data_IF_518053792766
#
_entry.id   IF_518053792766
#
_cell.length_a   1.000
_cell.length_b   1.000
_cell.length_c   1.000
_cell.angle_alpha   90.00
_cell.angle_beta   90.00
_cell.angle_gamma   90.00
#
_symmetry.space_group_name_H-M   'P 1'
#
loop_
_entity.id
_entity.type
_entity.pdbx_description
1 polymer ?
#
# COMPACT_ATOMS: atom_id res chain seq x y z
N UNK A 1 -20.60 -41.22 10.32
CA UNK A 1 -21.16 -41.96 11.14
C UNK A 1 -22.46 -41.01 11.34
N UNK A 2 -23.53 -41.15 10.77
CA UNK A 2 -24.91 -41.18 10.50
C UNK A 2 -25.54 -42.13 11.79
N UNK A 3 -25.83 -41.23 13.32
CA UNK A 3 -26.53 -42.13 13.90
C UNK A 3 -27.87 -41.99 13.48
N UNK A 4 -28.65 -43.09 12.92
CA UNK A 4 -30.12 -42.97 12.64
C UNK A 4 -30.89 -43.55 13.59
N UNK A 5 -31.63 -42.86 14.63
CA UNK A 5 -32.42 -43.33 15.45
C UNK A 5 -33.78 -44.05 14.78
N UNK A 6 -33.83 -45.45 14.43
CA UNK A 6 -34.98 -45.88 14.18
C UNK A 6 -35.77 -46.14 15.36
N UNK A 7 -36.81 -45.20 15.76
CA UNK A 7 -38.24 -45.75 16.41
C UNK A 7 -38.95 -47.01 16.32
N UNK A 8 -38.87 -48.32 16.43
CA UNK A 8 -39.89 -48.98 15.76
C UNK A 8 -40.68 -49.40 16.55
N UNK A 9 -42.16 -49.25 16.44
CA UNK A 9 -43.39 -49.54 16.56
C UNK A 9 -43.93 -50.52 15.56
N UNK A 10 -44.21 -51.78 15.83
CA UNK A 10 -44.91 -52.61 15.34
C UNK A 10 -46.19 -52.66 15.20
N UNK A 11 -46.91 -52.06 14.20
CA UNK A 11 -48.34 -52.00 13.50
C UNK A 11 -48.90 -53.37 12.98
N UNK A 12 -49.74 -54.11 13.16
CA UNK A 12 -50.12 -54.86 12.69
C UNK A 12 -51.30 -54.71 11.45
N UNK A 13 -50.61 -54.58 10.30
CA UNK A 13 -51.55 -54.51 8.87
C UNK A 13 -52.69 -55.53 8.68
N UNK A 14 -53.86 -55.39 8.41
CA UNK A 14 -54.79 -56.50 7.42
C UNK A 14 -54.06 -56.75 6.86
N UNK A 15 -54.54 -57.81 6.42
CA UNK A 15 -53.90 -59.07 4.92
C UNK A 15 -53.83 -58.40 3.21
N UNK A 16 -54.96 -57.40 3.30
CA UNK A 16 -55.21 -56.84 2.11
C UNK A 16 -54.73 -55.08 1.87
N UNK A 17 -53.69 -54.60 3.08
CA UNK A 17 -53.28 -53.83 2.55
C UNK A 17 -51.73 -53.71 2.28
N UNK A 18 -51.21 -52.82 1.06
CA UNK A 18 -49.99 -52.99 1.06
C UNK A 18 -49.35 -51.81 1.96
N UNK A 19 -48.25 -52.18 2.98
CA UNK A 19 -47.84 -51.19 3.75
C UNK A 19 -46.82 -50.42 3.29
N UNK A 20 -47.10 -48.82 3.24
CA UNK A 20 -46.39 -48.03 2.55
C UNK A 20 -45.41 -47.17 3.85
N UNK A 21 -44.03 -47.15 4.13
CA UNK A 21 -43.34 -46.41 4.93
C UNK A 21 -42.81 -45.50 4.17
N UNK A 22 -43.55 -44.24 4.88
CA UNK A 22 -42.10 -42.68 4.45
C UNK A 22 -41.10 -42.52 5.88
N UNK A 23 -40.23 -42.69 4.95
CA UNK A 23 -38.86 -42.15 5.37
C UNK A 23 -39.03 -40.69 5.25
N UNK A 24 -38.96 -39.77 6.29
CA UNK A 24 -38.91 -38.76 6.17
C UNK A 24 -37.33 -38.15 6.43
N UNK A 25 -36.46 -38.03 6.27
CA UNK A 25 -34.67 -37.58 6.45
C UNK A 25 -34.58 -36.02 6.89
N UNK A 26 -34.92 -34.98 8.29
CA UNK A 26 -34.28 -33.75 7.95
C UNK A 26 -33.06 -33.67 8.31
N UNK A 27 -32.24 -32.98 7.74
CA UNK A 27 -30.63 -32.41 7.91
C UNK A 27 -30.56 -31.32 8.69
N UNK A 28 -30.51 -31.01 9.36
CA UNK A 28 -30.36 -29.66 9.90
C UNK A 28 -29.00 -29.17 9.46
N UNK A 29 -29.07 -27.93 8.62
CA UNK A 29 -27.64 -27.26 8.77
C UNK A 29 -26.87 -26.88 9.82
N UNK A 30 -25.89 -26.92 10.26
CA UNK A 30 -25.70 -26.17 11.61
C UNK A 30 -26.62 -25.96 12.74
N UNK A 31 -27.28 -26.87 13.19
CA UNK A 31 -27.86 -26.61 14.24
C UNK A 31 -27.44 -26.51 15.66
N UNK A 32 -27.93 -25.70 16.68
CA UNK A 32 -27.47 -25.00 17.58
C UNK A 32 -26.25 -25.26 17.70
N UNK A 33 -25.03 -24.61 17.35
CA UNK A 33 -23.88 -23.50 17.81
C UNK A 33 -23.05 -24.83 18.03
N UNK A 34 -23.29 -25.69 17.43
CA UNK A 34 -22.32 -26.76 17.25
C UNK A 34 -20.50 -26.66 17.07
N UNK A 35 -20.48 -25.62 16.87
CA UNK A 35 -18.86 -24.92 16.72
C UNK A 35 -18.68 -24.38 17.49
N UNK A 36 -19.44 -23.77 18.33
CA UNK A 36 -18.79 -22.89 19.81
C UNK A 36 -18.32 -21.50 19.32
N UNK A 37 -18.04 -21.23 20.43
CA UNK A 37 -17.44 -19.48 20.31
C UNK A 37 -16.11 -19.31 19.54
N UNK A 38 -15.54 -20.56 19.06
CA UNK A 38 -14.17 -20.24 18.59
C UNK A 38 -14.21 -21.15 16.95
N UNK A 39 -15.22 -21.32 16.63
CA UNK A 39 -15.78 -21.63 15.20
C UNK A 39 -16.58 -21.37 14.17
N UNK A 40 -16.65 -20.89 12.89
CA UNK A 40 -17.40 -20.69 11.89
C UNK A 40 -18.09 -21.62 11.58
N UNK A 41 -19.99 -21.72 11.37
CA UNK A 41 -20.38 -22.49 10.26
C UNK A 41 -20.24 -22.80 8.83
N UNK A 42 -19.68 -23.68 8.50
CA UNK A 42 -19.38 -23.62 7.27
C UNK A 42 -20.53 -24.42 6.16
N UNK A 43 -21.53 -23.85 5.06
CA UNK A 43 -21.79 -25.09 4.02
C UNK A 43 -21.48 -25.17 2.89
N UNK A 44 -20.82 -26.69 2.57
CA UNK A 44 -19.95 -27.06 1.50
C UNK A 44 -20.78 -27.78 0.68
N UNK A 45 -21.48 -26.74 -0.70
CA UNK A 45 -22.39 -27.17 -1.36
C UNK A 45 -21.66 -28.18 -2.89
N UNK A 46 -21.65 -29.45 -2.91
CA UNK A 46 -21.19 -30.07 -3.57
C UNK A 46 -22.70 -30.68 -4.92
N UNK A 47 -22.15 -30.39 -5.77
CA UNK A 47 -23.31 -31.11 -7.04
C UNK A 47 -24.41 -32.46 -6.31
N UNK A 48 -24.36 -32.77 -5.37
CA UNK A 48 -25.36 -34.04 -5.19
C UNK A 48 -24.95 -34.06 -3.52
N UNK A 49 -24.44 -32.87 -3.07
CA UNK A 49 -24.39 -33.54 -1.25
C UNK A 49 -24.37 -32.33 -0.70
N UNK A 50 -25.73 -31.23 0.07
CA UNK A 50 -24.97 -30.68 1.03
C UNK A 50 -24.57 -30.62 2.47
N UNK A 51 -23.32 -30.84 2.77
CA UNK A 51 -22.54 -31.06 4.10
C UNK A 51 -22.36 -29.54 4.57
N UNK A 52 -22.61 -29.59 6.50
CA UNK A 52 -22.44 -28.64 6.80
C UNK A 52 -20.69 -29.27 7.53
N UNK A 53 -19.86 -27.94 8.00
CA UNK A 53 -18.68 -28.50 8.67
C UNK A 53 -18.40 -27.46 9.81
N UNK A 54 -17.86 -27.23 10.86
CA UNK A 54 -16.88 -26.00 11.61
C UNK A 54 -15.61 -25.94 10.87
N UNK A 55 -15.22 -24.56 10.81
CA UNK A 55 -14.03 -24.25 10.62
C UNK A 55 -14.25 -23.23 12.06
N UNK A 56 -12.61 -24.03 12.95
CA UNK A 56 -12.18 -23.71 14.11
C UNK A 56 -10.99 -22.15 13.51
N UNK A 57 -11.24 -21.40 14.61
CA UNK A 57 -10.48 -20.37 14.75
C UNK A 57 -9.50 -20.37 15.72
N UNK A 58 -8.90 -19.49 16.28
CA UNK A 58 -7.66 -19.56 17.61
C UNK A 58 -6.70 -20.98 17.87
N UNK A 59 -6.62 -21.41 16.67
CA UNK A 59 -5.65 -22.89 17.14
C UNK A 59 -6.67 -23.93 17.67
N UNK A 60 -8.09 -23.39 18.20
CA UNK A 60 -9.21 -24.29 18.33
C UNK A 60 -9.49 -25.48 17.60
N UNK A 61 -9.47 -26.88 18.07
CA UNK A 61 -9.95 -28.17 17.39
C UNK A 61 -10.89 -28.82 17.52
N UNK A 62 -10.71 -30.01 17.17
CA UNK A 62 -12.09 -30.84 16.80
C UNK A 62 -13.18 -30.52 16.17
N UNK A 63 -13.93 -31.46 15.79
CA UNK A 63 -15.44 -31.36 15.33
C UNK A 63 -16.18 -30.31 15.24
N UNK A 64 -16.31 -29.76 16.96
CA UNK A 64 -17.22 -28.30 17.15
C UNK A 64 -16.06 -27.51 17.88
N UNK A 65 -15.27 -27.17 17.64
CA UNK A 65 -13.81 -26.20 17.90
C UNK A 65 -14.06 -25.86 19.46
N UNK A 66 -13.88 -27.11 20.14
CA UNK A 66 -14.55 -27.50 21.97
C UNK A 66 -12.97 -27.58 22.15
N UNK A 67 -11.89 -28.25 21.41
CA UNK A 67 -10.78 -28.43 21.85
C UNK A 67 -9.29 -27.30 21.99
N UNK A 68 -9.75 -26.78 23.11
CA UNK A 68 -8.53 -25.93 23.40
C UNK A 68 -7.40 -26.21 23.40
N UNK A 69 -6.90 -27.38 23.83
CA UNK A 69 -5.14 -27.77 24.18
C UNK A 69 -4.10 -27.33 23.06
N UNK A 70 -4.61 -26.99 21.80
CA UNK A 70 -3.41 -25.80 20.93
C UNK A 70 -3.76 -24.81 20.80
N UNK A 71 -5.12 -23.97 21.66
CA UNK A 71 -5.72 -22.41 21.22
C UNK A 71 -4.12 -21.69 21.88
N UNK A 72 -4.18 -21.04 21.19
CA UNK A 72 -3.05 -19.82 21.03
C UNK A 72 -3.83 -18.71 22.07
N UNK A 73 -2.87 -18.27 23.12
CA UNK A 73 -3.23 -17.20 23.98
C UNK A 73 -3.58 -16.14 23.85
N UNK A 74 -4.78 -15.34 23.75
CA UNK A 74 -5.11 -13.70 23.49
C UNK A 74 -4.07 -12.58 23.49
N UNK A 75 -2.97 -13.16 24.32
CA UNK A 75 -1.89 -12.27 24.77
C UNK A 75 -1.04 -12.26 23.25
N UNK A 76 -1.14 -13.44 22.33
CA UNK A 76 -0.08 -13.43 21.11
C UNK A 76 -1.23 -12.75 19.92
N UNK A 77 -2.44 -12.76 20.21
CA UNK A 77 -3.10 -12.00 19.03
C UNK A 77 -2.91 -10.96 19.33
N UNK A 78 -2.90 -10.42 20.34
CA UNK A 78 -2.75 -8.90 21.07
C UNK A 78 -0.96 -8.37 20.83
N UNK A 79 -0.46 -9.10 20.64
CA UNK A 79 1.54 -9.09 20.27
C UNK A 79 1.26 -9.06 18.91
N UNK A 80 0.51 -9.81 17.93
CA UNK A 80 0.72 -9.97 16.58
C UNK A 80 -0.06 -8.32 16.40
N UNK A 81 -0.78 -7.84 16.43
CA UNK A 81 -1.44 -7.19 16.10
C UNK A 81 -0.82 -5.47 16.74
N UNK A 82 -0.04 -5.30 17.53
CA UNK A 82 0.32 -4.47 17.73
C UNK A 82 1.65 -4.29 17.03
N UNK A 83 2.62 -5.49 17.01
CA UNK A 83 3.51 -5.73 16.55
C UNK A 83 3.48 -5.28 14.61
N UNK A 84 2.36 -5.81 13.83
CA UNK A 84 2.19 -5.67 12.60
C UNK A 84 1.83 -3.92 12.40
N UNK A 85 1.04 -2.94 13.27
CA UNK A 85 0.74 -2.05 13.25
C UNK A 85 1.67 -1.16 13.75
N UNK A 86 2.61 -1.58 15.04
CA UNK A 86 3.38 -0.19 15.29
C UNK A 86 4.79 -0.13 14.56
N UNK A 87 5.06 -1.24 13.84
CA UNK A 87 6.19 -1.31 12.99
C UNK A 87 6.12 -0.34 11.93
N UNK A 88 4.89 -0.53 11.37
CA UNK A 88 4.42 0.65 10.28
C UNK A 88 5.02 2.08 11.00
N UNK A 89 4.84 2.42 11.98
CA UNK A 89 4.93 3.61 12.71
C UNK A 89 6.76 4.12 12.15
N UNK A 90 7.83 3.19 12.01
CA UNK A 90 9.23 3.44 11.55
C UNK A 90 8.91 4.61 10.49
N UNK A 91 8.01 4.28 9.87
CA UNK A 91 8.03 5.59 8.33
C UNK A 91 7.53 6.89 8.32
N UNK A 92 7.19 6.75 10.04
CA UNK A 92 7.41 8.18 10.57
C UNK A 92 9.34 8.77 10.03
N UNK A 93 10.12 8.03 10.84
CA UNK A 93 11.42 8.31 10.01
C UNK A 93 11.50 8.88 8.48
N UNK A 94 11.82 8.32 7.56
CA UNK A 94 11.78 8.94 6.32
C UNK A 94 10.81 9.85 5.98
N UNK A 95 9.47 10.19 6.45
CA UNK A 95 8.47 11.11 6.42
C UNK A 95 8.74 12.25 6.75
N UNK A 96 9.27 12.80 7.55
CA UNK A 96 10.10 13.72 8.53
C UNK A 96 11.12 13.70 7.86
N UNK A 97 11.79 13.17 7.66
CA UNK A 97 13.32 13.70 6.89
C UNK A 97 12.66 13.44 5.51
N UNK A 98 11.89 13.38 4.33
CA UNK A 98 11.53 13.65 3.06
C UNK A 98 11.08 15.10 3.56
N UNK A 99 10.50 15.53 4.09
CA UNK A 99 9.64 17.48 4.55
C UNK A 99 10.64 17.98 4.75
N UNK A 100 11.94 17.35 5.69
CA UNK A 100 12.72 18.71 6.33
C UNK A 100 13.61 18.65 5.18
N UNK A 101 13.89 18.00 3.65
CA UNK A 101 14.65 18.09 2.66
C UNK A 101 13.96 18.29 1.85
N UNK A 102 12.69 19.12 1.91
CA UNK A 102 11.64 19.18 0.84
C UNK A 102 11.24 18.51 -0.43
N UNK A 103 11.48 17.18 -0.19
CA UNK A 103 10.73 15.94 -1.21
C UNK A 103 9.45 15.82 -0.50
N UNK A 104 8.78 16.25 -1.49
CA UNK A 104 6.88 16.49 -0.35
C UNK A 104 6.12 15.25 -0.86
N UNK A 105 6.60 14.70 -2.24
CA UNK A 105 5.84 13.96 -3.13
C UNK A 105 6.12 13.18 -2.42
N UNK A 106 7.44 12.24 -2.12
CA UNK A 106 7.98 11.29 -1.20
C UNK A 106 7.18 11.27 0.23
N UNK A 107 7.16 12.20 0.90
CA UNK A 107 6.53 12.03 2.13
C UNK A 107 5.42 11.67 1.67
N UNK A 108 5.14 12.42 1.20
CA UNK A 108 3.34 12.03 0.72
C UNK A 108 2.74 10.34 0.64
N UNK A 109 3.97 9.74 -0.51
CA UNK A 109 3.64 8.49 -0.83
C UNK A 109 3.80 7.50 0.31
N UNK A 110 5.42 7.98 1.32
CA UNK A 110 5.52 7.32 2.45
C UNK A 110 4.31 7.25 3.58
N UNK A 111 3.87 8.17 3.60
CA UNK A 111 2.68 8.30 5.00
C UNK A 111 1.23 7.67 4.36
N UNK A 112 1.09 7.81 2.88
CA UNK A 112 0.00 7.04 2.49
C UNK A 112 0.45 5.84 3.14
N UNK A 113 1.60 4.88 2.47
CA UNK A 113 1.90 3.46 2.97
C UNK A 113 2.39 3.50 4.13
N UNK A 114 2.44 3.97 5.39
CA UNK A 114 1.96 3.70 6.83
C UNK A 114 1.25 3.48 7.24
N UNK A 115 -0.04 4.76 6.68
CA UNK A 115 -1.56 4.91 6.85
C UNK A 115 -2.28 3.44 6.75
N UNK A 116 -2.18 3.51 5.21
CA UNK A 116 -2.83 2.23 4.92
C UNK A 116 -2.95 0.34 5.36
N UNK A 117 -1.36 0.88 5.37
CA UNK A 117 -0.34 -0.29 5.85
C UNK A 117 -0.72 -0.85 7.54
N UNK A 118 -0.66 0.18 8.51
CA UNK A 118 -1.34 -0.08 9.57
C UNK A 118 -2.74 -0.35 9.44
N UNK A 119 -3.73 0.57 9.05
CA UNK A 119 -5.00 -0.12 9.20
C UNK A 119 -5.17 -1.55 8.40
N UNK A 120 -4.76 -2.16 7.07
CA UNK A 120 -4.97 -3.07 7.07
C UNK A 120 -4.17 -4.30 7.96
N UNK A 121 -3.23 -4.17 8.16
CA UNK A 121 -2.80 -5.23 9.17
C UNK A 121 -3.67 -4.81 10.84
N UNK A 122 -4.27 -3.97 10.96
CA UNK A 122 -5.21 -3.81 12.25
C UNK A 122 -6.50 -4.56 11.77
N UNK A 123 -6.84 -4.49 10.68
CA UNK A 123 -7.93 -5.89 10.55
C UNK A 123 -7.68 -7.04 9.51
N UNK A 124 -6.26 -6.78 9.68
CA UNK A 124 -6.37 -8.80 8.99
C UNK A 124 -6.27 -9.94 9.91
N UNK A 125 -6.23 -9.62 11.37
CA UNK A 125 -6.32 -10.26 12.66
C UNK A 125 -7.72 -11.02 13.10
N UNK A 126 -7.56 -12.38 13.47
CA UNK A 126 -8.75 -12.77 13.32
C UNK A 126 -9.68 -12.56 15.10
N UNK A 127 -8.90 -12.00 16.30
CA UNK A 127 -10.26 -12.03 17.15
C UNK A 127 -9.60 -10.03 17.89
N UNK A 128 -8.80 -9.63 17.12
CA UNK A 128 -8.37 -7.91 17.03
C UNK A 128 -8.50 -7.39 16.24
N UNK A 129 -9.35 -7.14 15.50
CA UNK A 129 -9.62 -7.04 13.93
C UNK A 129 -10.29 -5.47 14.13
N UNK A 130 -10.22 -4.29 13.59
CA UNK A 130 -10.10 -3.14 13.28
C UNK A 130 -10.05 -2.89 12.12
N UNK A 131 -11.47 -2.78 11.36
CA UNK A 131 -11.33 -2.21 10.02
C UNK A 131 -11.57 -0.83 9.28
N UNK A 132 -11.12 0.25 9.10
CA UNK A 132 -11.62 1.14 8.83
C UNK A 132 -12.76 1.29 7.10
N UNK A 133 -12.41 0.71 6.78
CA UNK A 133 -12.85 -0.13 5.15
C UNK A 133 -12.78 -0.96 4.93
N UNK A 134 -13.38 -1.48 3.88
CA UNK A 134 -13.30 -3.37 3.51
C UNK A 134 -11.96 -3.72 3.60
N UNK A 135 -11.74 -4.90 3.47
CA UNK A 135 -10.20 -5.67 3.90
C UNK A 135 -9.69 -5.64 2.46
N UNK A 136 -10.88 -5.54 0.85
CA UNK A 136 -10.02 -6.26 -0.12
C UNK A 136 -9.32 -4.40 -0.28
N UNK A 137 -9.94 -3.63 -0.12
CA UNK A 137 -9.57 -2.24 -0.47
C UNK A 137 -8.15 -1.72 0.53
N UNK A 138 -8.42 -2.13 2.09
CA UNK A 138 -6.88 -2.04 2.78
C UNK A 138 -5.92 -3.02 2.39
N UNK A 139 -5.75 -3.62 1.77
CA UNK A 139 -4.73 -4.77 1.45
C UNK A 139 -4.54 -4.29 0.13
N UNK A 140 -5.44 -4.22 -1.00
CA UNK A 140 -4.99 -3.44 -2.37
C UNK A 140 -4.30 -2.42 -1.66
N UNK A 141 -4.56 -1.16 -1.47
CA UNK A 141 -3.58 0.06 -0.65
C UNK A 141 -2.34 -0.01 0.16
N UNK A 142 -2.83 -1.30 0.77
CA UNK A 142 -1.32 -1.83 1.46
C UNK A 142 0.09 -2.16 0.61
N UNK A 143 -0.53 -3.20 -0.45
CA UNK A 143 0.85 -3.24 -1.32
C UNK A 143 0.74 -2.04 -2.19
N UNK A 144 -0.04 -1.71 -3.27
CA UNK A 144 0.34 -0.56 -3.64
C UNK A 144 1.13 0.45 -3.70
N UNK A 145 0.58 0.80 -2.55
CA UNK A 145 1.50 2.12 -1.33
C UNK A 145 2.79 1.36 -0.84
N UNK A 146 3.21 0.25 -0.61
CA UNK A 146 4.32 -0.34 -0.72
C UNK A 146 4.88 -0.10 -1.96
N UNK A 147 4.55 -0.98 -3.18
CA UNK A 147 5.31 -0.80 -4.19
C UNK A 147 5.40 0.67 -4.78
N UNK A 148 5.17 1.69 -4.71
CA UNK A 148 5.66 2.81 -5.15
C UNK A 148 6.29 3.87 -4.07
N UNK A 149 6.32 3.42 -2.69
CA UNK A 149 7.27 3.47 -1.87
C UNK A 149 8.60 3.19 -2.09
N UNK A 150 8.52 2.10 -2.79
CA UNK A 150 10.03 1.35 -3.53
C UNK A 150 10.25 2.23 -4.91
N UNK A 151 9.49 2.39 -5.36
CA UNK A 151 9.93 3.25 -6.94
C UNK A 151 10.42 4.34 -6.75
N UNK A 152 9.34 5.10 -5.59
CA UNK A 152 9.53 6.41 -5.98
C UNK A 152 10.97 6.82 -5.25
N UNK A 153 11.35 5.83 -3.99
CA UNK A 153 12.81 6.03 -3.19
C UNK A 153 14.04 5.55 -4.35
N UNK A 154 13.85 4.66 -5.10
CA UNK A 154 15.05 4.08 -6.06
C UNK A 154 15.06 5.00 -7.21
N UNK A 155 14.06 6.49 -7.68
CA UNK A 155 13.81 7.23 -8.20
C UNK A 155 14.30 8.25 -7.85
N UNK A 156 14.27 8.85 -6.81
CA UNK A 156 14.85 9.85 -6.26
C UNK A 156 16.51 9.46 -5.85
N UNK A 157 16.73 8.52 -5.82
CA UNK A 157 18.08 8.22 -5.89
C UNK A 157 18.88 8.51 -7.65
N UNK A 158 18.06 8.34 -8.89
CA UNK A 158 18.31 8.57 -9.80
C UNK A 158 18.65 9.89 -10.28
N UNK A 159 19.83 10.40 -10.93
CA UNK A 159 20.21 11.79 -11.47
C UNK A 159 19.40 12.58 -12.73
N UNK A 160 18.07 11.75 -13.06
CA UNK A 160 17.70 12.65 -14.12
C UNK A 160 16.28 13.87 -13.66
N UNK A 161 16.30 14.82 -14.50
CA UNK A 161 15.76 15.85 -14.27
C UNK A 161 13.86 14.81 -14.13
N UNK A 162 13.09 16.07 -13.19
CA UNK A 162 12.06 15.54 -12.56
C UNK A 162 11.32 15.46 -13.35
N UNK A 163 10.85 15.77 -14.56
CA UNK A 163 9.75 15.46 -15.45
C UNK A 163 10.35 14.00 -15.44
N UNK A 164 10.64 13.08 -15.65
CA UNK A 164 11.37 11.62 -15.93
C UNK A 164 11.10 10.70 -15.02
N UNK A 165 11.28 11.43 -13.85
CA UNK A 165 10.83 10.98 -12.37
C UNK A 165 9.40 10.88 -12.38
N UNK A 166 8.76 11.58 -12.87
CA UNK A 166 7.80 12.06 -12.47
C UNK A 166 6.63 10.93 -13.13
N UNK A 167 7.13 11.00 -14.60
CA UNK A 167 6.73 10.36 -15.65
C UNK A 167 6.83 8.37 -15.42
N UNK A 168 8.16 8.26 -15.16
CA UNK A 168 8.53 7.14 -14.34
C UNK A 168 7.61 6.45 -13.24
N UNK A 169 7.38 6.93 -12.75
CA UNK A 169 6.41 6.95 -11.36
C UNK A 169 5.03 6.45 -11.59
N UNK A 170 4.63 7.40 -12.28
CA UNK A 170 3.21 7.43 -12.51
C UNK A 170 2.94 5.71 -13.84
N UNK A 171 3.52 5.84 -14.62
CA UNK A 171 3.94 4.74 -15.20
C UNK A 171 3.88 3.32 -14.70
N UNK A 172 4.90 3.17 -13.59
CA UNK A 172 4.95 2.35 -12.68
C UNK A 172 3.73 2.27 -11.99
N UNK A 173 3.01 3.67 -11.35
CA UNK A 173 1.88 3.10 -10.40
C UNK A 173 0.96 2.47 -11.32
N UNK A 174 0.02 3.10 -12.23
CA UNK A 174 -1.04 2.89 -13.51
C UNK A 174 -0.41 1.15 -13.50
N UNK A 175 0.41 0.64 -13.62
CA UNK A 175 0.64 -0.53 -13.83
C UNK A 175 0.39 -1.68 -12.96
N UNK A 176 1.07 -1.09 -11.20
CA UNK A 176 0.56 -1.32 -10.26
C UNK A 176 -0.23 -1.59 -9.77
N UNK A 177 -1.45 -0.46 -10.00
CA UNK A 177 -2.88 -0.67 -10.07
C UNK A 177 -3.39 -1.47 -10.98
N UNK A 178 -3.03 -1.51 -12.30
CA UNK A 178 -3.74 -2.64 -13.31
C UNK A 178 -3.54 -3.93 -12.72
N UNK A 179 -2.18 -4.23 -12.35
CA UNK A 179 -2.04 -5.78 -12.09
C UNK A 179 -2.39 -5.99 -10.67
N UNK A 180 -2.33 -5.09 -9.86
CA UNK A 180 -2.79 -5.27 -8.17
C UNK A 180 -3.86 -5.46 -8.38
N UNK A 181 -5.26 -5.02 -9.52
CA UNK A 181 -6.49 -5.55 -9.27
C UNK A 181 -6.70 -7.05 -9.76
N UNK A 182 -5.56 -7.38 -10.59
CA UNK A 182 -5.70 -8.47 -11.06
C UNK A 182 -5.16 -9.91 -10.44
N UNK A 183 -3.96 -9.80 -10.25
CA UNK A 183 -3.29 -10.62 -8.86
C UNK A 183 -2.49 -9.62 -7.94
N UNK A 184 -3.24 -9.30 -6.94
CA UNK A 184 -2.78 -8.58 -5.89
C UNK A 184 -0.89 -8.83 -5.00
N UNK A 185 -0.79 -10.54 -5.38
CA UNK A 185 -0.14 -11.06 -4.84
C UNK A 185 1.40 -11.92 -6.05
N UNK A 186 1.00 -11.30 -6.99
CA UNK A 186 2.15 -11.39 -7.96
C UNK A 186 3.52 -10.87 -7.82
N UNK A 187 4.23 -11.09 -7.04
CA UNK A 187 5.79 -11.18 -6.41
C UNK A 187 6.26 -10.90 -7.99
N UNK A 188 6.66 -11.81 -8.90
CA UNK A 188 6.89 -11.36 -10.40
C UNK A 188 6.56 -10.18 -11.04
N UNK A 189 5.61 -9.60 -11.10
CA UNK A 189 5.30 -7.89 -11.41
C UNK A 189 6.14 -6.83 -10.65
N UNK A 190 5.79 -6.93 -9.00
CA UNK A 190 7.01 -6.69 -8.39
C UNK A 190 8.34 -6.50 -8.14
N UNK A 191 8.92 -7.44 -8.68
CA UNK A 191 9.96 -7.70 -9.18
C UNK A 191 10.48 -6.91 -10.58
N UNK A 192 9.91 -7.39 -11.50
CA UNK A 192 10.10 -6.59 -12.70
C UNK A 192 10.07 -5.06 -12.70
N UNK A 193 9.36 -4.46 -11.70
CA UNK A 193 8.77 -3.08 -12.22
C UNK A 193 10.39 -2.22 -10.91
N UNK A 194 10.31 -2.88 -9.98
CA UNK A 194 11.81 -2.70 -9.28
C UNK A 194 12.96 -2.44 -9.71
N UNK A 195 13.32 -4.18 -10.53
CA UNK A 195 14.34 -3.93 -11.62
C UNK A 195 14.40 -3.25 -12.89
N UNK A 196 13.47 -2.77 -13.26
CA UNK A 196 13.09 -1.60 -13.84
C UNK A 196 13.71 -0.40 -13.58
N UNK A 197 13.27 -0.09 -12.43
CA UNK A 197 13.43 1.34 -11.41
C UNK A 197 14.90 1.35 -11.23
N UNK A 198 15.62 0.29 -10.42
CA UNK A 198 16.98 0.07 -10.35
C UNK A 198 17.97 0.21 -12.01
N UNK A 199 17.62 -0.92 -12.88
CA UNK A 199 18.45 -0.51 -14.30
C UNK A 199 18.59 0.69 -14.70
N UNK A 200 17.32 1.68 -14.16
CA UNK A 200 17.44 3.16 -14.49
C UNK A 200 17.96 4.19 -14.18
N UNK A 201 18.30 3.98 -12.49
CA UNK A 201 18.79 4.34 -11.49
C UNK A 201 20.28 4.40 -11.73
N UNK A 202 21.00 2.98 -12.24
CA UNK A 202 22.31 2.49 -12.86
C UNK A 202 22.80 3.09 -13.95
N UNK A 203 21.58 3.29 -14.55
CA UNK A 203 21.99 3.82 -16.05
C UNK A 203 22.42 5.10 -15.86
N UNK A 204 21.35 5.91 -15.26
CA UNK A 204 22.14 7.28 -14.54
C UNK A 204 23.58 7.59 -14.30
N UNK A 205 23.24 6.59 -13.17
CA UNK A 205 25.01 6.78 -12.63
C UNK A 205 26.36 6.16 -13.27
N UNK A 206 25.83 5.26 -14.72
CA UNK A 206 26.82 4.67 -15.47
C UNK A 206 27.23 6.23 -16.48
N UNK A 207 25.84 6.58 -17.16
CA UNK A 207 26.40 7.81 -17.88
C UNK A 207 26.74 9.06 -17.17
N UNK A 208 26.95 9.54 -16.00
CA UNK A 208 27.67 10.41 -15.53
C UNK A 208 28.84 10.10 -14.73
N UNK A 209 29.40 8.58 -14.98
CA UNK A 209 30.56 7.95 -14.49
C UNK A 209 31.45 7.94 -15.93
N UNK A 210 30.76 7.58 -17.05
CA UNK A 210 31.23 7.88 -18.44
C UNK A 210 31.89 9.59 -18.55
N UNK A 211 30.94 10.29 -18.73
CA UNK A 211 30.66 11.71 -18.48
C UNK A 211 31.69 12.10 -17.94
N UNK A 212 31.74 12.65 -16.41
CA UNK A 212 32.77 12.86 -15.63
C UNK A 212 33.98 12.24 -15.34
N UNK A 213 34.48 11.17 -16.39
CA UNK A 213 35.26 10.35 -15.68
C UNK A 213 35.58 9.81 -14.19
N UNK A 214 34.78 9.73 -13.79
CA UNK A 214 34.67 9.64 -11.93
C UNK A 214 33.47 8.92 -11.59
N UNK A 215 34.04 8.52 -10.21
CA UNK A 215 33.05 7.28 -9.67
C UNK A 215 31.88 8.13 -9.10
N UNK A 216 30.54 7.72 -9.59
CA UNK A 216 29.34 8.40 -9.34
C UNK A 216 28.92 7.68 -8.77
N UNK A 217 27.83 7.53 -7.07
CA UNK A 217 27.98 8.45 -6.18
C UNK A 217 29.73 8.38 -6.02
N UNK A 218 29.71 9.56 -4.88
CA UNK A 218 31.32 9.27 -4.35
C UNK A 218 31.52 8.47 -3.46
N UNK A 219 32.23 7.70 -3.27
CA UNK A 219 32.80 6.47 -2.60
C UNK A 219 32.55 6.65 -0.65
N UNK A 220 32.75 8.19 -1.01
CA UNK A 220 32.27 8.38 0.30
C UNK A 220 30.69 8.50 1.41
N UNK A 221 30.13 8.98 0.14
CA UNK A 221 28.92 8.84 0.27
C UNK A 221 28.03 7.41 -0.41
N UNK A 222 28.53 6.69 -0.92
CA UNK A 222 28.44 5.26 -1.05
C UNK A 222 28.45 4.64 0.12
N UNK A 223 29.94 4.77 0.34
CA UNK A 223 29.40 3.80 2.15
C UNK A 223 28.79 4.59 2.92
N UNK A 224 29.10 5.68 3.31
CA UNK A 224 28.39 6.22 4.56
C UNK A 224 26.78 6.09 4.72
N UNK A 225 25.96 6.04 3.58
CA UNK A 225 24.35 6.45 3.36
C UNK A 225 23.98 5.30 2.40
N UNK A 226 24.52 4.80 0.98
CA UNK A 226 23.74 4.12 0.41
C UNK A 226 23.96 2.43 0.77
N UNK A 227 25.38 2.09 1.16
CA UNK A 227 25.78 0.69 1.50
C UNK A 227 24.55 0.35 2.84
N UNK A 228 24.58 0.95 3.65
CA UNK A 228 23.56 0.53 5.03
C UNK A 228 22.35 0.85 4.89
N UNK A 229 22.09 1.12 3.86
CA UNK A 229 20.44 1.12 3.07
C UNK A 229 20.47 -0.25 2.75
N UNK A 230 21.19 -0.35 1.64
CA UNK A 230 20.80 -1.41 0.83
C UNK A 230 21.48 -2.76 1.42
N UNK A 231 22.20 -2.71 2.60
CA UNK A 231 22.07 -3.76 3.31
C UNK A 231 20.68 -3.91 4.09
N UNK A 232 20.04 -2.71 5.07
CA UNK A 232 19.00 -2.92 5.19
C UNK A 232 17.58 -3.47 4.43
N UNK A 233 17.55 -2.64 3.16
CA UNK A 233 16.94 -3.42 2.05
C UNK A 233 17.11 -4.92 1.77
N UNK A 234 18.18 -4.95 1.57
CA UNK A 234 18.50 -6.50 1.07
C UNK A 234 17.84 -7.44 2.66
N UNK A 235 18.69 -7.27 3.50
CA UNK A 235 17.98 -7.95 4.69
C UNK A 235 16.23 -8.05 4.63
N UNK A 236 15.69 -7.14 4.62
CA UNK A 236 14.25 -7.19 4.81
C UNK A 236 13.74 -8.12 3.89
N UNK A 237 14.51 -7.79 2.49
CA UNK A 237 13.53 -8.71 1.22
C UNK A 237 13.78 -10.30 1.23
N UNK A 238 15.21 -10.75 2.02
CA UNK A 238 15.30 -12.06 2.13
C UNK A 238 14.46 -12.67 3.10
N UNK A 239 14.31 -11.41 4.59
CA UNK A 239 13.30 -11.82 5.19
C UNK A 239 11.87 -12.17 4.93
N UNK A 240 11.56 -11.21 3.95
CA UNK A 240 10.01 -11.71 3.13
C UNK A 240 9.59 -12.97 2.31
N UNK A 241 10.95 -12.50 1.39
CA UNK A 241 10.76 -13.74 0.15
C UNK A 241 11.11 -14.89 1.16
N UNK A 242 12.23 -15.30 1.91
CA UNK A 242 12.58 -16.97 1.86
C UNK A 242 12.30 -17.42 3.41
N UNK A 243 12.44 -15.95 4.68
CA UNK A 243 12.26 -16.70 5.90
C UNK A 243 10.19 -16.49 6.95
N UNK A 244 9.72 -15.89 5.88
CA UNK A 244 8.42 -15.69 6.49
C UNK A 244 7.99 -16.89 5.78
N UNK A 245 6.87 -17.32 6.97
CA UNK A 245 5.65 -18.43 7.01
C UNK A 245 4.63 -17.87 7.69
N UNK A 246 3.56 -18.97 7.84
CA UNK A 246 2.37 -18.79 8.63
C UNK A 246 2.24 -18.39 10.01
N UNK A 247 3.44 -19.18 10.47
CA UNK A 247 3.55 -19.10 12.26
C UNK A 247 4.46 -17.89 12.62
N UNK A 248 5.56 -17.69 11.79
CA UNK A 248 6.03 -16.23 12.58
C UNK A 248 5.94 -14.80 11.40
N UNK A 249 4.53 -14.95 10.47
CA UNK A 249 4.59 -13.80 9.95
C UNK A 249 4.09 -12.70 10.78
N UNK A 250 3.98 -12.86 12.14
CA UNK A 250 3.42 -11.52 12.65
C UNK A 250 4.89 -11.03 13.11
N UNK A 251 5.97 -11.36 13.25
CA UNK A 251 7.19 -11.02 13.80
C UNK A 251 8.40 -11.00 12.43
N UNK A 252 8.22 -11.93 11.50
CA UNK A 252 9.34 -11.38 10.18
C UNK A 252 8.71 -10.43 9.02
N UNK A 253 7.20 -10.47 9.16
CA UNK A 253 6.64 -9.16 8.10
C UNK A 253 7.10 -8.16 9.32
N UNK A 254 6.88 -7.76 10.43
CA UNK A 254 7.19 -6.46 11.22
C UNK A 254 8.31 -5.69 10.87
N UNK A 255 9.64 -6.98 11.18
CA UNK A 255 10.53 -6.98 11.01
C UNK A 255 11.18 -6.36 9.48
N UNK A 256 10.37 -6.42 8.24
CA UNK A 256 10.70 -6.37 7.05
C UNK A 256 9.67 -5.14 6.80
N UNK A 257 9.18 -4.30 7.24
CA UNK A 257 8.81 -3.09 7.45
C UNK A 257 9.43 -2.03 8.03
N UNK A 258 9.94 -2.45 9.29
CA UNK A 258 10.98 -1.61 10.10
C UNK A 258 12.41 -1.49 9.38
N UNK A 259 12.97 -2.75 8.75
CA UNK A 259 13.99 -2.76 7.78
C UNK A 259 13.88 -1.60 6.32
N UNK A 260 12.62 -1.74 5.55
CA UNK A 260 12.46 -1.03 4.84
C UNK A 260 12.56 0.33 4.98
N UNK A 261 11.59 0.90 5.97
CA UNK A 261 11.28 1.96 6.52
C UNK A 261 13.03 2.59 6.65
N UNK A 262 13.52 1.52 7.49
CA UNK A 262 14.98 2.33 7.63
C UNK A 262 15.97 2.41 6.27
N UNK A 263 15.31 1.79 5.64
CA UNK A 263 16.76 1.67 4.49
C UNK A 263 16.71 3.21 3.62
N UNK A 264 14.94 3.76 3.82
CA UNK A 264 14.51 5.02 2.81
C UNK A 264 15.60 6.33 3.51
N UNK A 265 15.49 6.16 5.24
CA UNK A 265 16.28 7.45 5.38
C UNK A 265 17.96 7.49 4.50
N UNK A 266 18.39 6.37 4.77
CA UNK A 266 19.44 6.18 3.96
C UNK A 266 19.73 6.58 2.59
N UNK A 267 18.52 5.96 1.61
CA UNK A 267 18.48 6.31 0.14
C UNK A 267 17.88 7.87 0.29
N UNK A 268 17.14 8.78 0.71
CA UNK A 268 16.97 9.51 0.14
C UNK A 268 18.23 10.89 0.21
N UNK A 269 18.55 11.57 -1.12
CA UNK A 269 19.75 12.37 -0.88
C UNK A 269 19.39 13.66 -0.27
N UNK A 270 20.23 14.76 0.02
CA UNK A 270 19.81 15.99 0.39
C UNK A 270 19.59 16.56 -1.06
N UNK A 271 18.73 17.44 -0.85
CA UNK A 271 18.39 18.37 -1.99
C UNK A 271 19.74 19.12 -2.42
N UNK A 272 20.41 18.70 -3.18
CA UNK A 272 21.12 19.37 -4.40
C UNK A 272 20.81 20.81 -4.86
N UNK A 273 20.92 21.63 -4.56
CA UNK A 273 20.14 22.84 -5.36
C UNK A 273 20.87 23.17 -6.92
N UNK A 274 20.26 22.91 -7.42
CA UNK A 274 20.56 22.89 -8.74
C UNK A 274 20.77 24.39 -9.18
N UNK A 275 22.23 24.24 -9.07
CA UNK A 275 22.82 25.60 -9.12
C UNK A 275 22.14 25.47 -11.14
N UNK A 276 21.57 25.70 -11.79
CA UNK A 276 21.66 25.86 -12.86
C UNK A 276 22.37 26.65 -12.71
N UNK A 277 23.08 26.83 -14.11
CA UNK A 277 24.46 27.66 -14.42
C UNK A 277 23.84 28.92 -15.73
N UNK A 278 24.04 29.76 -14.93
CA UNK A 278 24.07 30.78 -15.46
C UNK A 278 25.39 30.67 -16.49
N UNK A 279 24.90 30.28 -17.57
CA UNK A 279 26.07 30.47 -18.71
C UNK A 279 25.80 32.00 -18.77
N UNK A 280 26.56 32.65 -18.13
CA UNK A 280 27.17 33.82 -18.56
C UNK A 280 27.79 34.01 -20.09
N UNK A 281 27.02 34.30 -21.31
CA UNK A 281 27.10 34.14 -22.44
C UNK A 281 27.35 35.76 -22.20
N UNK A 282 28.65 36.68 -21.87
CA UNK A 282 28.91 37.52 -21.82
C UNK A 282 29.43 37.85 -23.20
N UNK A 283 28.08 38.22 -24.71
CA UNK A 283 27.97 39.17 -25.37
C UNK A 283 28.98 40.73 -24.89
N UNK A 284 29.48 40.85 -25.14
CA UNK A 284 30.33 42.77 -25.39
C UNK A 284 29.11 43.25 -26.53
N UNK A 285 28.65 43.88 -25.73
CA UNK A 285 27.90 45.32 -26.91
C UNK A 285 28.51 46.58 -26.41
N UNK A 286 29.82 46.84 -27.16
CA UNK A 286 30.70 47.72 -26.93
C UNK A 286 29.48 48.69 -27.86
N UNK A 287 29.38 50.21 -27.67
CA UNK A 287 28.90 51.01 -28.11
C UNK A 287 27.70 51.19 -28.76
N UNK A 288 26.88 52.29 -28.75
CA UNK A 288 26.68 53.65 -28.85
C UNK A 288 26.25 54.52 -28.28
N UNK A 289 27.09 55.32 -27.69
CA UNK A 289 26.82 57.21 -26.80
C UNK A 289 25.05 57.80 -27.34
N UNK A 290 24.81 58.12 -26.16
CA UNK A 290 24.32 59.44 -26.65
C UNK A 290 23.49 59.75 -25.08
N UNK A 291 24.44 60.39 -24.19
CA UNK A 291 24.44 61.71 -23.44
C UNK A 291 22.75 62.21 -23.24
N UNK A 292 22.30 62.70 -22.21
CA UNK A 292 22.28 63.90 -21.17
C UNK A 292 21.38 64.14 -20.18
N UNK A 293 22.18 64.88 -19.13
CA UNK A 293 22.09 64.69 -17.89
C UNK A 293 20.65 65.78 -17.76
N UNK A 294 20.35 65.90 -16.14
CA UNK A 294 19.66 67.31 -15.51
C UNK A 294 17.98 66.64 -15.52
N UNK A 295 17.77 66.25 -14.06
CA UNK A 295 16.65 66.94 -12.73
C UNK A 295 15.87 67.74 -13.56
N UNK A 296 14.23 67.49 -13.16
CA UNK A 296 13.54 68.27 -12.39
C UNK A 296 11.68 67.75 -12.07
N UNK A 297 12.04 67.58 -10.76
CA UNK A 297 10.38 68.44 -9.93
C UNK A 297 9.09 67.70 -10.94
N UNK A 298 8.13 67.47 -10.19
CA UNK A 298 7.25 67.79 -8.98
C UNK A 298 6.01 68.16 -9.61
N UNK A 299 4.80 67.73 -8.90
CA UNK A 299 3.16 68.38 -9.06
C UNK A 299 2.63 68.07 -10.19
N UNK A 300 0.81 68.23 -10.50
CA UNK A 300 0.36 68.11 -9.50
C UNK A 300 -1.41 67.64 -10.13
N UNK A 301 -2.42 67.58 -9.33
CA UNK A 301 -3.95 68.13 -9.46
C UNK A 301 -4.01 67.11 -10.95
N UNK A 302 -5.53 66.63 -10.69
CA UNK A 302 -6.88 66.25 -10.18
C UNK A 302 -8.15 66.63 -11.54
N UNK A 303 -9.28 65.90 -11.64
CA UNK A 303 -10.67 66.52 -12.19
C UNK A 303 -10.48 66.00 -13.74
N UNK A 304 -11.70 65.24 -14.05
CA UNK A 304 -12.84 65.08 -13.80
C UNK A 304 -13.62 63.74 -14.72
N UNK A 305 -14.73 63.49 -14.48
CA UNK A 305 -15.62 62.26 -15.15
C UNK A 305 -15.93 61.98 -16.41
N UNK A 306 -16.17 61.12 -16.88
CA UNK A 306 -17.62 60.38 -17.71
C UNK A 306 -17.40 59.22 -17.22
N UNK A 307 -18.54 58.11 -17.01
CA UNK A 307 -19.06 56.94 -17.04
C UNK A 307 -20.03 56.53 -18.43
N UNK A 308 -20.53 55.47 -18.73
CA UNK A 308 -20.58 53.88 -18.56
C UNK A 308 -20.21 53.10 -19.50
N UNK A 309 -19.66 52.28 -19.48
CA UNK A 309 -20.44 50.90 -19.69
C UNK A 309 -19.57 49.37 -19.88
N UNK A 310 -19.71 48.76 -19.03
CA UNK A 310 -19.43 46.79 -19.98
C UNK A 310 -18.37 46.01 -19.43
N UNK A 311 -17.68 45.23 -19.14
CA UNK A 311 -18.45 44.23 -18.43
C UNK A 311 -17.99 43.16 -17.66
N UNK A 312 -17.71 42.73 -16.34
CA UNK A 312 -17.80 41.19 -15.79
C UNK A 312 -17.82 40.53 -15.81
N UNK A 313 -17.50 39.36 -16.37
CA UNK A 313 -17.97 38.19 -16.78
C UNK A 313 -17.29 37.31 -15.16
N UNK A 314 -18.36 36.72 -14.55
CA UNK A 314 -17.95 35.95 -13.65
C UNK A 314 -18.42 34.71 -14.42
N UNK A 315 -17.72 33.56 -14.24
CA UNK A 315 -18.13 32.11 -14.76
C UNK A 315 -18.71 31.29 -13.75
N UNK A 316 -19.80 30.67 -13.34
CA UNK A 316 -19.48 29.70 -12.92
C UNK A 316 -19.15 28.60 -12.83
N UNK A 317 -18.91 28.05 -11.48
CA UNK A 317 -19.13 26.56 -10.93
C UNK A 317 -20.42 25.98 -11.46
N UNK A 318 -20.36 24.80 -11.97
CA UNK A 318 -21.84 24.39 -12.33
C UNK A 318 -21.47 22.64 -11.37
N UNK A 319 -22.33 22.51 -10.21
CA UNK A 319 -22.39 21.39 -9.76
C UNK A 319 -23.07 20.02 -9.84
N UNK A 320 -23.09 19.00 -10.65
CA UNK A 320 -24.18 18.37 -10.67
C UNK A 320 -24.00 16.82 -10.52
N UNK A 321 -24.51 16.57 -9.43
CA UNK A 321 -24.66 15.36 -8.69
C UNK A 321 -25.20 14.23 -10.19
N UNK A 322 -24.48 13.13 -9.97
CA UNK A 322 -25.22 11.76 -10.34
C UNK A 322 -24.75 10.63 -9.40
N UNK A 323 -26.18 10.14 -9.12
CA UNK A 323 -26.44 8.73 -8.08
C UNK A 323 -26.26 7.62 -8.91
N UNK A 324 -25.50 6.58 -8.13
CA UNK A 324 -26.50 5.36 -8.26
C UNK A 324 -27.11 4.15 -9.78
N UNK A 325 -26.26 3.23 -9.65
CA UNK A 325 -27.00 1.95 -10.00
C UNK A 325 -26.58 0.47 -9.70
N UNK A 326 -27.07 0.12 -8.48
CA UNK A 326 -26.19 -1.18 -8.30
C UNK A 326 -26.97 -2.42 -9.85
N UNK A 327 -26.05 -3.27 -10.15
CA UNK A 327 -26.45 -4.48 -10.46
C UNK A 327 -25.08 -5.74 -10.21
#
# INVERSE_FOLDING_TARGET
DFIVFLLSESVACPTNYVPHALIQISSDQCSNDYCGDYGTCYIINSQLNLVSACKCSGGYEGYGCTDGRNAIPARVYLASVLFLTTSNLVFLLPICLAIYRKWYIESLIYFYNMFFSTFYHACDQEFYSFCIFNYDGLQLADFISSYSSFIITVLAMSSFERQWKVFTFFVGLLACISIGLYDRFSYSTFVVFLCIAISFTVFTWVKICISRRKIYPERKKLIKFYLPGFVLALTGLLIYSFLQTKSNYWILHSIWHMCMASSIVFFLPKEEVQDFGTDTSGENLKDVTTTTATSSSLSDSSETSNSPSTSKSLIHANVTEISLLEA
#
